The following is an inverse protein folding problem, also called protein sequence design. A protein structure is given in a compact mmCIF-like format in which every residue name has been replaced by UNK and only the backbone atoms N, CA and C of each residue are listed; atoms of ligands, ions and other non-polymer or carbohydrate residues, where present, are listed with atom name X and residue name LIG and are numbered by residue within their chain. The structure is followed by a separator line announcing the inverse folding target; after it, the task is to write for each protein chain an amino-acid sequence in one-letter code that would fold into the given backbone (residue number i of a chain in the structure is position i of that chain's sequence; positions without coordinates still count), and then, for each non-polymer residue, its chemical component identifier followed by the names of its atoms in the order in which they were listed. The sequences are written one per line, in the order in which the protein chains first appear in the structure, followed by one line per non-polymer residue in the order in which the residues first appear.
data_IF_469363548924
#
_entry.id   IF_469363548924
#
_cell.length_a   1.000
_cell.length_b   1.000
_cell.length_c   1.000
_cell.angle_alpha   90.00
_cell.angle_beta   90.00
_cell.angle_gamma   90.00
#
_symmetry.space_group_name_H-M   'P 1'
#
loop_
_entity.id
_entity.type
_entity.pdbx_description
1 polymer ?
#
# COMPACT_ATOMS: atom_id res chain seq x y z
N UNK A 1 -28.03 -7.27 5.18
CA UNK A 1 -26.48 -6.80 5.46
C UNK A 1 -25.47 -7.50 4.79
N UNK A 2 -24.65 -8.13 5.28
CA UNK A 2 -23.38 -8.87 5.61
C UNK A 2 -23.36 -9.52 3.68
N UNK A 3 -24.54 -10.29 3.52
CA UNK A 3 -24.71 -10.85 2.05
C UNK A 3 -24.56 -10.20 0.39
N UNK A 4 -24.94 -8.69 1.06
CA UNK A 4 -24.90 -7.79 0.13
C UNK A 4 -23.41 -7.27 -0.13
N UNK A 5 -22.97 -7.24 1.04
CA UNK A 5 -21.62 -6.41 0.92
C UNK A 5 -20.48 -7.68 0.09
N UNK A 6 -20.82 -8.71 0.61
CA UNK A 6 -20.27 -10.08 -0.28
C UNK A 6 -20.15 -10.30 -1.62
N UNK A 7 -21.56 -9.55 -2.03
CA UNK A 7 -22.32 -9.75 -3.58
C UNK A 7 -21.47 -8.65 -4.15
N UNK A 8 -21.23 -7.50 -3.82
CA UNK A 8 -20.97 -6.48 -4.22
C UNK A 8 -19.16 -6.63 -4.30
N UNK A 9 -18.30 -6.81 -3.15
CA UNK A 9 -17.18 -7.01 -3.26
C UNK A 9 -16.69 -8.31 -4.65
N UNK A 10 -17.91 -9.51 -4.76
CA UNK A 10 -17.46 -10.31 -5.80
C UNK A 10 -17.94 -10.18 -7.16
N UNK A 11 -19.05 -8.62 -7.12
CA UNK A 11 -19.61 -8.03 -8.52
C UNK A 11 -18.53 -7.23 -8.87
N UNK A 12 -17.92 -6.81 -8.37
CA UNK A 12 -16.58 -5.78 -8.60
C UNK A 12 -14.77 -6.43 -8.98
N UNK A 13 -15.35 -7.77 -8.67
CA UNK A 13 -14.24 -8.75 -9.33
C UNK A 13 -14.54 -9.05 -10.83
N UNK A 14 -15.36 -9.14 -11.20
CA UNK A 14 -16.24 -9.85 -12.13
C UNK A 14 -15.98 -8.96 -13.35
N UNK A 15 -15.95 -7.83 -13.51
CA UNK A 15 -15.97 -6.83 -14.87
C UNK A 15 -14.58 -6.61 -15.32
N UNK A 16 -13.77 -7.16 -15.78
CA UNK A 16 -12.24 -6.76 -16.20
C UNK A 16 -11.52 -7.92 -17.23
N UNK A 17 -11.65 -8.58 -17.88
CA UNK A 17 -10.97 -9.23 -18.29
C UNK A 17 -10.93 -8.66 -20.08
N UNK A 18 -9.65 -7.74 -19.80
CA UNK A 18 -8.97 -7.19 -20.98
C UNK A 18 -7.65 -6.96 -21.07
N UNK A 19 -6.62 -7.09 -21.24
CA UNK A 19 -5.48 -6.87 -21.49
C UNK A 19 -5.13 -4.73 -21.73
N UNK A 20 -5.72 -4.37 -20.78
CA UNK A 20 -5.85 -2.83 -20.45
C UNK A 20 -4.91 -2.28 -19.41
N UNK A 21 -3.99 -1.33 -19.89
CA UNK A 21 -2.98 -0.90 -19.21
C UNK A 21 -3.50 -0.03 -18.06
N UNK A 22 -3.81 -0.78 -16.52
CA UNK A 22 -4.90 -0.57 -15.89
C UNK A 22 -3.96 1.12 -15.07
N UNK A 23 -4.76 2.15 -14.86
CA UNK A 23 -4.99 3.63 -14.36
C UNK A 23 -4.40 3.69 -12.87
N UNK A 24 -5.57 2.18 -12.14
CA UNK A 24 -5.23 2.47 -10.77
C UNK A 24 -5.66 1.04 -10.83
N UNK A 25 -5.50 1.29 -8.84
CA UNK A 25 -5.05 0.49 -7.71
C UNK A 25 -5.83 0.29 -7.32
N UNK A 26 -6.75 -0.75 -6.24
CA UNK A 26 -6.74 -0.35 -4.54
C UNK A 26 -7.13 -1.86 -4.02
N UNK A 27 -6.49 -1.85 -2.93
CA UNK A 27 -5.75 -3.21 -1.99
C UNK A 27 -6.07 -2.52 -0.81
N UNK A 28 -5.45 -3.64 -0.24
CA UNK A 28 -5.48 -3.82 1.39
C UNK A 28 -3.97 -4.43 1.34
N UNK A 29 -3.61 -3.34 2.41
CA UNK A 29 -1.76 -3.89 3.08
C UNK A 29 -1.95 -4.46 4.83
N UNK A 30 -1.70 -5.20 4.32
CA UNK A 30 -1.56 -6.10 5.98
C UNK A 30 -0.37 -6.52 6.97
N UNK A 31 0.39 -5.69 7.67
CA UNK A 31 1.37 -5.70 8.22
C UNK A 31 1.41 -6.11 10.27
N UNK A 32 2.09 -4.76 10.84
CA UNK A 32 1.68 -4.61 12.07
C UNK A 32 0.44 -4.13 12.55
N UNK A 33 -0.08 -3.47 11.30
CA UNK A 33 -1.91 -3.00 11.40
C UNK A 33 -2.52 -2.94 9.83
N UNK A 34 -3.52 -2.14 9.65
CA UNK A 34 -4.12 -2.39 8.21
C UNK A 34 -4.13 -1.38 7.61
N UNK A 35 -4.04 -1.45 6.51
CA UNK A 35 -4.30 -0.58 5.53
C UNK A 35 -4.92 -0.60 4.27
N UNK A 36 -5.83 0.52 3.84
CA UNK A 36 -6.62 0.66 2.45
C UNK A 36 -5.60 1.48 1.58
N UNK A 37 -4.92 0.54 0.58
CA UNK A 37 -4.15 1.62 -0.60
C UNK A 37 -5.17 1.81 -1.73
N UNK A 38 -4.34 2.98 -2.00
CA UNK A 38 -4.57 3.34 -3.26
C UNK A 38 -3.55 3.54 -4.33
N UNK A 39 -3.55 3.06 -5.64
CA UNK A 39 -2.46 3.57 -6.46
C UNK A 39 -2.87 4.57 -7.78
N UNK A 40 -2.07 5.13 -8.29
CA UNK A 40 -2.47 5.87 -9.52
C UNK A 40 -1.29 5.53 -10.61
N UNK A 41 -1.41 4.62 -11.30
CA UNK A 41 -0.29 4.67 -12.21
C UNK A 41 0.20 6.03 -13.28
N UNK A 42 1.16 6.74 -13.32
CA UNK A 42 0.96 7.48 -14.64
C UNK A 42 1.67 6.93 -15.68
N UNK A 43 2.47 5.93 -15.63
CA UNK A 43 3.12 5.00 -16.94
C UNK A 43 3.72 3.25 -15.65
N UNK A 44 3.97 2.72 -17.09
CA UNK A 44 4.48 1.34 -16.52
C UNK A 44 5.89 1.56 -15.66
N UNK A 45 6.32 2.74 -15.36
CA UNK A 45 7.54 3.03 -14.69
C UNK A 45 7.36 3.63 -13.37
N UNK A 46 6.11 4.31 -13.33
CA UNK A 46 5.85 4.98 -12.28
C UNK A 46 4.38 5.16 -11.09
N UNK A 47 4.04 5.22 -10.19
CA UNK A 47 2.72 5.27 -9.86
C UNK A 47 3.10 6.03 -8.88
N UNK A 48 1.85 7.31 -8.20
CA UNK A 48 1.68 7.74 -6.64
C UNK A 48 0.73 6.42 -5.95
N UNK A 49 1.10 5.90 -5.16
CA UNK A 49 0.37 5.13 -3.78
C UNK A 49 0.15 6.32 -2.70
N UNK A 50 -1.38 6.31 -2.26
CA UNK A 50 -1.82 6.80 -1.17
C UNK A 50 -2.30 5.49 -0.25
N UNK A 51 -1.99 5.86 1.23
CA UNK A 51 -2.82 4.41 2.18
C UNK A 51 -2.95 5.10 3.29
N UNK A 52 -4.74 4.83 3.55
CA UNK A 52 -5.07 5.21 4.65
C UNK A 52 -4.90 4.21 5.75
N UNK A 53 -4.59 3.78 6.77
CA UNK A 53 -4.36 2.67 7.80
C UNK A 53 -4.98 3.38 9.24
N UNK A 54 -4.43 2.15 9.85
CA UNK A 54 -4.14 1.80 11.50
C UNK A 54 -3.23 0.81 11.94
N UNK A 55 -2.52 1.80 13.12
CA UNK A 55 -1.36 0.93 13.59
C UNK A 55 -1.94 0.22 14.59
N UNK A 56 -1.09 -1.11 14.94
CA UNK A 56 -1.59 -1.92 15.93
C UNK A 56 -3.06 -2.83 15.75
N UNK A 57 -3.78 -2.44 14.48
CA UNK A 57 -5.21 -2.86 14.47
C UNK A 57 -6.18 -1.89 15.63
N UNK A 58 -5.60 -1.12 16.04
CA UNK A 58 -6.29 -0.05 17.02
C UNK A 58 -6.94 0.92 16.34
N UNK A 59 -8.13 1.57 17.23
CA UNK A 59 -8.69 2.96 16.67
C UNK A 59 -8.16 4.28 17.10
N UNK A 60 -6.79 3.73 17.91
CA UNK A 60 -6.58 4.58 18.21
C UNK A 60 -5.02 6.03 18.05
N UNK A 61 -4.59 4.92 16.92
CA UNK A 61 -3.42 5.70 16.08
C UNK A 61 -3.83 5.18 14.59
N UNK A 62 -3.88 6.26 13.60
CA UNK A 62 -4.62 6.38 12.53
C UNK A 62 -3.52 7.36 11.68
N UNK A 63 -2.95 6.72 10.63
CA UNK A 63 -2.20 7.71 9.45
C UNK A 63 -2.37 7.44 7.98
N UNK A 64 -2.28 8.45 7.49
CA UNK A 64 -2.58 8.66 6.18
C UNK A 64 -0.49 8.76 5.56
N UNK A 65 -0.56 7.89 4.67
CA UNK A 65 0.85 7.88 3.24
C UNK A 65 0.79 8.22 2.34
N UNK A 66 1.67 8.80 1.67
CA UNK A 66 1.76 9.28 0.07
C UNK A 66 2.77 8.78 -0.62
N UNK A 67 3.21 8.10 -1.12
CA UNK A 67 4.38 7.98 -2.02
C UNK A 67 4.51 7.69 -3.49
N UNK A 68 5.76 8.48 -3.78
CA UNK A 68 5.65 8.50 -5.39
C UNK A 68 7.22 7.20 -5.22
N UNK A 69 6.11 6.12 -6.36
CA UNK A 69 7.04 4.98 -6.55
C UNK A 69 7.82 4.69 -7.99
N UNK A 70 8.72 4.24 -7.94
CA UNK A 70 9.61 4.03 -9.26
C UNK A 70 9.39 2.27 -9.24
N UNK A 71 9.40 1.61 -10.57
CA UNK A 71 9.99 0.37 -10.86
C UNK A 71 10.73 0.67 -11.32
N UNK A 72 11.72 -0.23 -10.52
CA UNK A 72 12.98 -0.29 -10.64
C UNK A 72 13.33 -1.44 -11.75
N UNK A 73 12.72 -2.80 -11.72
CA UNK A 73 13.26 -3.90 -12.47
C UNK A 73 11.80 -4.63 -12.39
N UNK A 74 12.14 -5.34 -13.71
CA UNK A 74 10.60 -6.26 -14.02
C UNK A 74 11.04 -7.37 -14.27
N UNK A 75 10.96 -8.95 -13.76
CA UNK A 75 11.05 -10.19 -14.65
C UNK A 75 10.20 -11.01 -14.79
N UNK A 76 10.64 -11.57 -15.72
CA UNK A 76 9.51 -12.81 -16.44
C UNK A 76 9.71 -13.83 -15.93
N UNK A 77 9.97 -14.43 -14.45
CA UNK A 77 10.35 -15.38 -14.03
C UNK A 77 8.88 -16.26 -14.01
N UNK A 78 7.81 -15.88 -14.07
CA UNK A 78 6.83 -16.90 -14.21
C UNK A 78 6.10 -16.28 -15.26
N UNK A 79 5.91 -16.46 -16.88
CA UNK A 79 5.49 -15.90 -17.40
C UNK A 79 3.64 -16.01 -17.83
N UNK A 80 3.92 -17.64 -17.61
CA UNK A 80 1.95 -17.93 -17.39
C UNK A 80 1.28 -17.24 -16.22
N UNK A 81 2.13 -16.88 -15.24
CA UNK A 81 1.01 -16.28 -13.96
C UNK A 81 1.19 -14.70 -14.33
N UNK A 82 2.21 -14.24 -14.55
CA UNK A 82 2.41 -12.85 -14.35
C UNK A 82 4.04 -12.22 -14.00
N UNK A 83 4.43 -10.75 -14.34
CA UNK A 83 5.40 -10.54 -13.78
C UNK A 83 5.77 -10.30 -12.69
N UNK A 84 7.02 -10.55 -11.81
CA UNK A 84 7.59 -10.14 -10.90
C UNK A 84 8.09 -8.94 -11.03
N UNK A 85 8.40 -7.93 -10.15
CA UNK A 85 9.01 -6.70 -10.04
C UNK A 85 9.13 -6.14 -8.90
N UNK A 86 10.52 -5.18 -8.77
CA UNK A 86 10.75 -4.60 -7.67
C UNK A 86 10.49 -2.91 -7.73
N UNK A 87 10.07 -2.25 -6.53
CA UNK A 87 9.92 -0.79 -6.83
C UNK A 87 10.15 -0.10 -5.52
N UNK A 88 10.66 1.16 -6.06
CA UNK A 88 11.16 2.03 -4.61
C UNK A 88 10.71 3.17 -4.75
N UNK A 89 10.19 3.64 -3.72
CA UNK A 89 9.42 5.03 -3.38
C UNK A 89 9.61 5.93 -2.35
N UNK A 90 9.86 7.25 -2.24
CA UNK A 90 9.51 7.89 -1.30
C UNK A 90 8.45 9.15 -1.12
N UNK A 91 7.91 9.41 -0.40
CA UNK A 91 6.88 10.32 0.28
C UNK A 91 6.79 10.99 1.37
N UNK A 92 5.42 11.29 1.63
CA UNK A 92 5.28 12.18 3.55
C UNK A 92 4.50 11.30 4.15
N UNK A 93 4.53 11.54 5.10
CA UNK A 93 3.33 10.97 6.30
C UNK A 93 2.32 11.41 7.40
N UNK A 94 1.78 11.60 7.57
CA UNK A 94 0.71 12.14 8.66
C UNK A 94 0.34 11.58 9.38
N UNK A 95 0.59 10.95 10.59
CA UNK A 95 0.17 10.59 11.59
C UNK A 95 -0.64 11.40 13.14
N UNK A 96 -1.93 10.38 13.49
CA UNK A 96 -2.67 10.64 14.42
C UNK A 96 -2.52 9.69 15.57
N UNK A 97 -1.95 9.92 17.09
CA UNK A 97 -1.64 8.57 17.81
C UNK A 97 -2.47 9.62 19.52
N UNK A 98 -3.05 8.77 19.64
CA UNK A 98 -3.74 9.11 21.08
C UNK A 98 -2.86 8.66 22.52
N UNK A 99 -1.58 8.33 22.26
CA UNK A 99 -0.89 8.38 23.53
C UNK A 99 -0.69 9.51 24.70
N UNK A 100 -0.96 8.33 25.71
CA UNK A 100 -1.01 9.54 26.84
C UNK A 100 0.43 10.14 27.15
N UNK A 101 1.50 9.84 26.91
CA UNK A 101 2.97 10.67 27.15
C UNK A 101 3.05 11.16 25.87
N UNK A 102 2.69 11.71 24.48
CA UNK A 102 2.85 12.00 23.51
C UNK A 102 2.34 13.46 23.68
N UNK A 103 4.01 14.50 23.16
CA UNK A 103 3.65 15.99 23.28
C UNK A 103 2.53 16.48 22.50
N UNK A 104 2.20 15.68 21.52
CA UNK A 104 1.31 15.87 20.30
C UNK A 104 0.90 14.65 19.74
N UNK A 105 -0.55 15.07 19.70
CA UNK A 105 -0.98 14.22 18.53
C UNK A 105 -0.93 14.11 17.77
N UNK A 106 -0.77 14.90 16.91
CA UNK A 106 -0.31 15.08 15.34
C UNK A 106 1.06 15.08 15.30
N UNK A 107 1.68 13.82 14.27
CA UNK A 107 2.77 13.90 13.38
C UNK A 107 2.99 14.18 12.08
N UNK A 108 3.98 14.77 11.56
CA UNK A 108 4.27 14.85 10.34
C UNK A 108 5.88 13.75 10.17
N UNK A 109 5.68 13.30 9.10
CA UNK A 109 7.04 12.59 8.49
C UNK A 109 7.52 11.96 7.28
N UNK A 110 8.50 11.72 6.84
CA UNK A 110 8.96 11.07 5.55
C UNK A 110 9.06 9.52 5.00
N UNK A 111 8.51 9.12 5.28
CA UNK A 111 8.20 7.60 4.15
C UNK A 111 9.08 7.22 3.08
N UNK A 112 9.94 6.48 3.16
CA UNK A 112 10.08 5.67 1.79
C UNK A 112 9.02 4.27 1.95
N UNK A 113 9.31 3.77 0.37
CA UNK A 113 8.61 2.36 0.11
C UNK A 113 9.81 1.58 -0.55
N UNK A 114 9.75 0.60 -0.24
CA UNK A 114 10.42 -0.67 -1.13
C UNK A 114 9.31 -2.05 -1.46
N UNK A 115 9.04 -2.44 -2.34
CA UNK A 115 7.89 -3.46 -2.67
C UNK A 115 8.87 -4.47 -3.53
N UNK A 116 8.58 -5.74 -3.45
CA UNK A 116 8.27 -6.65 -4.30
C UNK A 116 7.67 -7.96 -4.14
N UNK A 117 7.33 -7.77 -5.59
CA UNK A 117 5.56 -8.75 -5.61
C UNK A 117 5.96 -8.99 -7.12
N UNK A 118 4.61 -9.69 -7.59
CA UNK A 118 4.26 -10.19 -9.05
C UNK A 118 2.69 -9.27 -9.19
N UNK A 119 3.00 -8.76 -10.46
CA UNK A 119 1.35 -8.10 -10.84
C UNK A 119 1.11 -9.84 -12.30
N UNK A 120 0.23 -10.14 -11.79
CA UNK A 120 -0.67 -11.58 -11.92
C UNK A 120 -0.92 -11.35 -13.95
N UNK A 121 -1.15 -12.19 -14.52
CA UNK A 121 -1.99 -12.09 -15.86
C UNK A 121 -3.03 -11.70 -15.57
N UNK A 122 -3.91 -11.85 -14.54
CA UNK A 122 -5.33 -10.89 -14.24
C UNK A 122 -5.53 -9.62 -13.11
N UNK A 123 -6.21 -8.94 -13.37
CA UNK A 123 -6.11 -7.36 -12.60
C UNK A 123 -5.64 -7.75 -11.05
N UNK A 124 -5.03 -8.41 -10.53
CA UNK A 124 -4.66 -8.25 -8.82
C UNK A 124 -2.83 -8.57 -9.14
N UNK A 125 -2.56 -8.03 -8.44
CA UNK A 125 -1.00 -7.56 -8.06
C UNK A 125 -1.08 -8.26 -6.32
N UNK A 126 -0.08 -9.19 -5.92
CA UNK A 126 0.71 -9.35 -4.78
C UNK A 126 1.84 -8.59 -4.60
N UNK A 127 2.06 -8.39 -2.81
CA UNK A 127 3.79 -7.60 -3.12
C UNK A 127 3.84 -7.89 -1.68
N UNK A 128 4.76 -8.12 -0.92
CA UNK A 128 5.78 -7.72 0.06
C UNK A 128 6.44 -6.60 0.29
N UNK A 129 6.37 -5.43 1.02
CA UNK A 129 6.71 -3.94 0.82
C UNK A 129 7.23 -3.69 2.24
N UNK A 130 7.97 -3.27 2.50
CA UNK A 130 8.78 -2.68 3.33
C UNK A 130 8.82 -0.78 3.68
N UNK A 131 7.73 -0.40 4.46
CA UNK A 131 7.83 1.33 4.32
C UNK A 131 8.65 2.15 5.60
N UNK A 132 9.87 1.92 5.85
CA UNK A 132 10.47 2.61 6.87
C UNK A 132 9.93 4.36 7.01
N UNK A 133 9.13 4.92 7.66
CA UNK A 133 8.92 6.04 8.04
C UNK A 133 9.59 7.00 9.19
N UNK A 134 10.08 8.01 9.11
CA UNK A 134 10.59 8.77 10.23
C UNK A 134 9.41 9.71 10.81
N UNK A 135 9.10 10.50 12.02
CA UNK A 135 8.32 11.49 12.09
C UNK A 135 9.29 12.20 13.07
N UNK A 136 8.91 13.62 12.58
CA UNK A 136 9.69 14.81 13.62
C UNK A 136 9.01 15.42 14.65
N UNK A 137 7.92 15.46 15.19
CA UNK A 137 7.61 15.96 16.02
C UNK A 137 7.39 15.21 17.44
N UNK A 138 7.46 14.12 17.09
CA UNK A 138 7.35 12.99 18.96
C UNK A 138 9.03 12.24 18.45
N UNK A 139 10.13 12.27 17.51
CA UNK A 139 10.96 11.76 17.61
C UNK A 139 11.12 10.48 17.42
N UNK A 140 9.79 10.02 16.65
CA UNK A 140 9.21 8.63 16.66
C UNK A 140 9.80 8.21 15.52
N UNK A 141 10.37 7.15 15.36
CA UNK A 141 10.78 6.22 13.75
C UNK A 141 9.80 4.97 13.73
N UNK A 142 9.02 4.88 13.05
CA UNK A 142 8.67 3.62 12.65
C UNK A 142 9.71 3.01 11.67
N UNK A 143 10.12 2.14 11.98
CA UNK A 143 11.76 1.26 11.08
C UNK A 143 11.61 -0.16 11.95
N UNK A 144 11.84 -0.81 11.23
CA UNK A 144 12.38 -2.07 11.78
C UNK A 144 10.67 -3.29 10.91
N UNK A 145 10.91 -3.96 11.94
CA UNK A 145 9.82 -4.59 11.65
C UNK A 145 8.22 -4.34 11.25
N UNK A 146 7.80 -3.26 12.32
CA UNK A 146 6.57 -3.10 11.74
C UNK A 146 6.37 -1.99 10.46
N UNK A 147 7.44 -2.06 9.79
CA UNK A 147 7.22 -1.55 8.25
C UNK A 147 7.33 -2.40 7.42
N UNK A 148 7.01 -3.87 7.15
CA UNK A 148 6.60 -4.85 6.78
C UNK A 148 5.23 -5.27 6.30
N UNK A 149 4.92 -5.15 5.67
CA UNK A 149 3.76 -6.30 5.31
C UNK A 149 3.32 -6.77 3.80
N UNK A 150 2.31 -7.32 3.62
CA UNK A 150 1.66 -7.88 2.32
C UNK A 150 0.84 -7.31 2.24
N UNK A 151 0.29 -7.28 0.56
CA UNK A 151 -0.08 -6.01 -0.18
C UNK A 151 -0.86 -6.64 -1.31
N UNK A 152 -1.90 -6.89 -1.04
CA UNK A 152 -2.85 -7.35 -2.14
C UNK A 152 -3.68 -6.03 -2.87
N UNK A 153 -3.55 -5.54 -4.52
CA UNK A 153 -4.05 -4.96 -5.03
C UNK A 153 -4.92 -5.42 -6.11
N UNK A 154 -6.46 -4.82 -6.69
CA UNK A 154 -6.98 -4.90 -7.45
C UNK A 154 -6.56 -3.80 -8.59
N UNK A 155 -6.64 -4.29 -9.73
CA UNK A 155 -5.39 -3.16 -11.37
C UNK A 155 -7.06 -3.17 -11.84
N UNK A 156 -7.44 -1.50 -12.49
CA UNK A 156 -8.43 -1.08 -12.98
C UNK A 156 -8.38 0.56 -13.49
#
# INVERSE_FOLDING_TARGET
MKKFLLLAVVAFFATSAFAQEYKNSIGLRVGYGAEVQYERHFSSENYLEVNVGLTDFGLNDAFVNATYNWNCCEWDWTPNAGKWFLSAGVGGSIGWWNKPDAKHNFNVGVAGDVAFGIRFNKPVTLSVDYRPTIYFLNNAWAHGFTGFALTCTYNF
#
